data_IF_504700276995
#
_entry.id   IF_504700276995
#
_cell.length_a   1.000
_cell.length_b   1.000
_cell.length_c   1.000
_cell.angle_alpha   90.00
_cell.angle_beta   90.00
_cell.angle_gamma   90.00
#
_symmetry.space_group_name_H-M   'P 1'
#
loop_
_entity.id
_entity.type
_entity.pdbx_description
1 polymer ?
#
# COMPACT_ATOMS: atom_id res chain seq x y z
N UNK A 1 26.19 17.14 -18.22
CA UNK A 1 24.97 16.85 -19.23
C UNK A 1 24.44 18.55 -19.17
N UNK A 2 24.05 18.73 -20.47
CA UNK A 2 23.05 19.92 -20.61
C UNK A 2 22.05 20.10 -20.05
N UNK A 3 21.59 21.24 -19.31
CA UNK A 3 20.09 21.18 -18.90
C UNK A 3 19.26 21.63 -19.80
N UNK A 4 19.38 21.57 -21.32
CA UNK A 4 18.38 21.95 -22.16
C UNK A 4 17.63 20.28 -22.67
N UNK A 5 18.64 19.35 -22.16
CA UNK A 5 17.55 18.25 -22.54
C UNK A 5 17.21 17.48 -21.31
N UNK A 6 17.04 18.33 -19.93
CA UNK A 6 16.70 17.19 -18.88
C UNK A 6 15.16 17.18 -19.29
N UNK A 7 15.02 15.36 -19.38
CA UNK A 7 13.72 14.94 -19.05
C UNK A 7 13.34 14.70 -18.05
N UNK A 8 13.70 14.61 -16.86
CA UNK A 8 13.61 14.22 -15.52
C UNK A 8 12.83 15.04 -14.80
N UNK A 9 11.80 15.11 -14.50
CA UNK A 9 10.56 15.95 -13.80
C UNK A 9 10.34 15.18 -12.46
N UNK A 10 11.11 16.73 -11.59
CA UNK A 10 10.87 16.28 -10.06
C UNK A 10 10.07 17.40 -9.61
N UNK A 11 9.28 17.05 -8.42
CA UNK A 11 8.92 17.32 -7.22
C UNK A 11 9.19 17.14 -5.54
N UNK A 12 8.61 17.87 -4.22
CA UNK A 12 8.04 17.08 -3.83
C UNK A 12 6.81 17.62 -3.07
N UNK A 13 6.18 15.93 -2.77
CA UNK A 13 4.66 16.24 -2.26
C UNK A 13 4.67 15.77 -0.55
N UNK A 14 3.74 16.79 0.00
CA UNK A 14 3.81 16.90 1.40
C UNK A 14 2.93 16.70 1.64
N UNK A 15 2.66 15.20 3.15
CA UNK A 15 1.35 14.70 3.28
C UNK A 15 1.16 15.25 5.10
N UNK A 16 0.52 16.01 5.56
CA UNK A 16 0.42 16.01 6.85
C UNK A 16 0.46 14.61 7.22
N UNK A 17 1.16 13.81 7.75
CA UNK A 17 1.31 12.53 8.21
C UNK A 17 2.78 12.38 8.65
N UNK A 18 3.06 11.38 9.36
CA UNK A 18 4.32 10.43 9.62
C UNK A 18 4.67 9.31 9.27
N UNK A 19 4.00 9.02 8.07
CA UNK A 19 3.97 7.30 7.64
C UNK A 19 4.27 7.50 6.28
N UNK A 20 4.61 6.64 5.63
CA UNK A 20 4.88 5.90 4.41
C UNK A 20 3.56 5.87 3.51
N UNK A 21 3.66 6.87 2.68
CA UNK A 21 2.29 6.81 1.23
C UNK A 21 2.74 5.76 0.28
N UNK A 22 1.63 4.73 0.11
CA UNK A 22 1.40 3.61 -0.65
C UNK A 22 0.93 3.95 -2.38
N UNK A 23 -0.40 5.19 -2.03
CA UNK A 23 -1.03 5.52 -2.95
C UNK A 23 -0.99 6.91 -2.94
N UNK A 24 -0.01 7.84 -3.82
CA UNK A 24 -0.23 9.17 -3.83
C UNK A 24 -1.43 9.74 -3.95
N UNK A 25 -2.28 9.16 -4.47
CA UNK A 25 -3.92 10.07 -4.62
C UNK A 25 -4.52 9.82 -2.99
N UNK A 26 -4.08 8.87 -2.30
CA UNK A 26 -4.69 8.11 -1.01
C UNK A 26 -3.84 8.51 0.59
N UNK A 27 -3.78 8.84 1.03
CA UNK A 27 -4.52 10.43 1.23
C UNK A 27 -4.32 11.20 0.23
N UNK A 28 -5.19 12.44 -0.04
CA UNK A 28 -4.29 13.52 -1.17
C UNK A 28 -3.46 14.22 -0.22
N UNK A 29 -2.15 14.69 -0.89
CA UNK A 29 -1.02 15.28 -0.30
C UNK A 29 -1.54 16.92 -0.04
N UNK A 30 -1.14 17.56 1.07
CA UNK A 30 -1.62 18.56 1.60
C UNK A 30 -0.62 19.13 0.47
N UNK A 31 0.42 19.45 0.21
CA UNK A 31 1.31 20.21 -0.83
C UNK A 31 1.70 19.21 -2.33
N UNK A 32 0.71 19.73 -3.45
CA UNK A 32 1.40 19.09 -4.52
C UNK A 32 1.91 19.93 -5.35
N UNK A 33 3.44 19.89 -5.84
CA UNK A 33 4.22 20.80 -6.49
C UNK A 33 3.90 20.36 -7.67
N UNK A 34 4.10 21.20 -8.90
CA UNK A 34 3.62 21.46 -10.15
C UNK A 34 5.73 20.63 -10.41
N UNK A 35 5.36 19.23 -11.16
CA UNK A 35 6.79 18.18 -11.85
C UNK A 35 7.52 19.49 -12.06
N UNK A 36 8.70 19.91 -11.69
CA UNK A 36 9.46 20.60 -13.01
C UNK A 36 10.88 19.41 -12.99
N UNK A 37 11.99 20.25 -14.20
CA UNK A 37 13.04 19.43 -14.87
C UNK A 37 13.98 20.31 -14.40
N UNK A 38 14.19 21.45 -13.19
CA UNK A 38 15.72 22.01 -12.87
C UNK A 38 15.96 21.27 -11.96
N UNK A 39 17.14 21.43 -11.96
CA UNK A 39 17.92 20.39 -10.58
C UNK A 39 17.63 21.10 -9.28
N UNK A 40 16.94 21.99 -9.48
CA UNK A 40 16.10 22.40 -7.73
C UNK A 40 14.65 22.79 -7.99
N UNK A 41 13.96 22.25 -6.71
CA UNK A 41 12.15 22.26 -6.51
C UNK A 41 12.59 23.04 -5.02
N UNK A 42 11.25 23.74 -4.88
CA UNK A 42 11.53 24.72 -3.39
C UNK A 42 10.30 24.36 -3.25
N UNK A 43 10.11 23.41 -2.17
CA UNK A 43 8.66 23.99 -1.34
C UNK A 43 8.67 24.60 -0.32
N UNK A 44 7.46 25.54 -0.54
CA UNK A 44 7.46 26.31 0.80
C UNK A 44 6.19 26.55 1.67
N UNK A 45 6.14 25.84 3.09
CA UNK A 45 5.45 26.16 3.55
C UNK A 45 5.11 26.82 4.75
N UNK A 46 3.77 27.13 5.06
CA UNK A 46 3.82 27.97 6.12
C UNK A 46 2.69 26.90 7.15
N UNK A 47 3.08 27.24 8.18
CA UNK A 47 2.22 26.00 9.25
C UNK A 47 1.78 27.35 10.37
N UNK A 48 0.32 27.37 10.14
CA UNK A 48 -0.08 28.68 11.27
C UNK A 48 -0.86 28.00 12.73
N UNK A 49 -0.91 26.30 12.63
CA UNK A 49 -1.10 25.62 13.30
C UNK A 49 -0.46 25.62 14.88
N UNK A 50 -0.52 25.68 16.09
CA UNK A 50 0.26 25.74 17.55
C UNK A 50 0.35 23.97 17.07
N UNK A 51 1.66 23.67 18.02
CA UNK A 51 1.75 22.58 18.51
C UNK A 51 2.88 21.72 17.81
N UNK A 52 3.07 20.62 17.60
CA UNK A 52 3.69 19.12 17.44
C UNK A 52 3.10 19.35 15.93
N UNK A 53 3.58 18.93 14.87
CA UNK A 53 2.89 18.89 13.60
C UNK A 53 4.23 17.58 13.32
N UNK A 54 3.53 16.01 12.33
CA UNK A 54 4.32 15.71 11.09
C UNK A 54 3.69 15.51 10.44
N UNK A 55 4.96 16.02 9.36
CA UNK A 55 4.50 15.43 7.53
C UNK A 55 5.87 14.72 7.07
N UNK A 56 5.09 14.22 6.38
CA UNK A 56 6.06 13.00 5.38
C UNK A 56 6.21 13.82 4.05
N UNK A 57 7.28 13.91 3.59
CA UNK A 57 7.93 14.66 2.66
C UNK A 57 8.29 13.16 1.51
N UNK A 58 7.69 13.23 0.37
CA UNK A 58 7.69 12.55 -0.99
C UNK A 58 8.47 13.34 -2.07
N UNK A 59 9.91 12.41 -2.17
CA UNK A 59 10.66 13.25 -3.39
C UNK A 59 9.70 12.15 -4.40
N UNK A 60 9.39 12.59 -5.41
CA UNK A 60 8.86 11.95 -6.28
C UNK A 60 9.31 12.55 -8.24
N UNK A 61 9.10 11.61 -8.76
CA UNK A 61 9.86 11.28 -10.18
C UNK A 61 8.35 11.43 -11.26
N UNK A 62 8.63 12.17 -12.22
CA UNK A 62 7.60 11.58 -13.19
C UNK A 62 8.12 10.41 -13.97
N UNK A 63 7.55 9.85 -14.49
CA UNK A 63 7.57 8.76 -15.05
C UNK A 63 8.95 8.23 -14.82
N UNK A 64 9.28 7.50 -13.82
CA UNK A 64 10.45 6.56 -13.26
C UNK A 64 11.34 5.86 -14.20
N UNK A 65 11.75 6.07 -15.01
CA UNK A 65 12.60 5.84 -16.34
C UNK A 65 14.05 5.73 -15.76
N UNK A 66 14.10 6.73 -14.96
CA UNK A 66 15.95 6.34 -14.33
C UNK A 66 15.94 6.52 -12.63
N UNK A 67 17.32 5.77 -12.33
CA UNK A 67 17.11 6.54 -11.07
C UNK A 67 17.85 7.68 -11.00
N UNK A 68 17.27 8.89 -9.62
CA UNK A 68 18.06 9.80 -9.70
C UNK A 68 18.48 10.03 -7.97
N UNK A 69 19.90 10.68 -8.10
CA UNK A 69 20.07 10.97 -7.20
C UNK A 69 19.65 11.91 -6.50
N UNK A 70 19.52 12.68 -5.14
CA UNK A 70 18.81 13.83 -4.40
C UNK A 70 19.61 14.11 -3.08
N UNK A 71 19.68 15.41 -2.83
CA UNK A 71 19.49 16.34 -1.62
C UNK A 71 18.26 16.60 -1.36
N UNK A 72 18.09 16.15 0.09
CA UNK A 72 16.55 17.08 0.71
C UNK A 72 16.97 17.85 1.85
N UNK A 73 17.15 19.18 1.27
CA UNK A 73 17.49 20.27 2.73
C UNK A 73 15.99 21.19 3.27
N UNK A 74 15.65 20.82 4.65
CA UNK A 74 14.58 21.52 5.32
C UNK A 74 14.92 22.59 6.08
N UNK A 75 14.51 23.91 5.59
CA UNK A 75 14.83 25.27 6.87
C UNK A 75 13.57 25.36 7.51
N UNK A 76 13.73 25.81 8.76
CA UNK A 76 12.34 25.67 9.71
C UNK A 76 12.95 26.71 10.51
N UNK A 77 11.88 27.86 10.89
CA UNK A 77 12.24 29.02 11.81
C UNK A 77 12.01 28.38 12.98
N UNK A 78 11.09 26.98 12.91
CA UNK A 78 10.97 26.32 14.32
C UNK A 78 11.82 25.44 14.66
N UNK A 79 12.24 24.98 15.77
CA UNK A 79 12.69 23.62 15.96
C UNK A 79 11.90 22.53 15.01
N UNK A 80 12.64 21.62 14.52
CA UNK A 80 12.71 20.17 14.17
C UNK A 80 13.51 19.14 14.24
N UNK A 81 12.68 18.04 13.66
CA UNK A 81 13.54 16.99 13.61
C UNK A 81 13.44 16.13 11.90
N UNK A 82 14.27 15.75 11.16
CA UNK A 82 14.10 15.30 10.09
C UNK A 82 14.64 13.89 10.17
N UNK A 83 14.17 12.81 9.39
CA UNK A 83 14.83 11.21 9.37
C UNK A 83 14.29 10.63 8.39
N UNK A 84 14.76 9.62 7.87
CA UNK A 84 13.92 8.77 6.60
C UNK A 84 13.13 7.50 7.27
N UNK A 85 11.80 7.81 6.99
CA UNK A 85 11.22 6.51 7.50
C UNK A 85 11.34 5.34 7.65
N UNK A 86 11.40 4.87 8.61
CA UNK A 86 11.95 3.11 9.20
C UNK A 86 10.88 2.53 8.77
N UNK A 87 10.95 1.44 7.97
CA UNK A 87 9.92 0.32 8.23
C UNK A 87 9.57 -0.08 9.38
N UNK A 88 8.78 -0.67 9.59
CA UNK A 88 7.97 -1.05 10.81
C UNK A 88 7.35 -2.30 10.80
N UNK A 89 7.60 -3.18 9.39
CA UNK A 89 7.35 -4.55 8.72
C UNK A 89 8.25 -5.34 8.89
N UNK A 90 8.81 -6.26 10.07
CA UNK A 90 9.73 -7.16 10.17
C UNK A 90 10.10 -8.56 9.77
N UNK A 91 8.89 -9.27 9.23
CA UNK A 91 8.44 -10.03 8.57
C UNK A 91 7.73 -9.85 7.31
N UNK A 92 8.15 -10.74 6.83
CA UNK A 92 7.51 -10.47 4.90
C UNK A 92 7.57 -12.08 4.24
N UNK A 93 6.10 -12.57 3.76
CA UNK A 93 5.88 -13.34 2.80
C UNK A 93 5.34 -13.27 1.85
N UNK A 94 5.70 -14.22 1.03
CA UNK A 94 5.37 -13.86 -0.81
C UNK A 94 4.71 -15.38 -1.73
N UNK A 95 3.65 -15.31 -1.73
CA UNK A 95 2.91 -16.35 -2.53
C UNK A 95 2.69 -16.62 -3.74
N UNK A 96 2.62 -17.34 -5.00
CA UNK A 96 2.21 -16.85 -6.12
C UNK A 96 0.95 -17.82 -6.20
N UNK A 97 0.30 -17.61 -7.13
CA UNK A 97 -0.77 -17.82 -7.48
C UNK A 97 -1.43 -17.66 -9.33
N UNK A 98 -2.29 -18.33 -9.30
CA UNK A 98 -3.14 -17.84 -10.76
C UNK A 98 -4.47 -17.59 -10.57
N UNK A 99 -5.28 -16.75 -11.35
CA UNK A 99 -6.81 -17.19 -11.28
C UNK A 99 -7.00 -18.28 -12.35
N UNK A 100 -7.69 -18.70 -12.34
CA UNK A 100 -7.75 -19.83 -13.23
C UNK A 100 -9.30 -21.33 -13.20
N UNK A 101 -9.71 -21.29 -14.32
CA UNK A 101 -11.46 -21.90 -14.12
C UNK A 101 -12.12 -21.49 -13.53
N UNK A 102 -12.30 -22.59 -12.41
CA UNK A 102 -13.47 -21.94 -11.48
C UNK A 102 -12.94 -20.92 -10.41
N UNK A 103 -11.62 -20.85 -10.48
CA UNK A 103 -11.03 -19.67 -9.32
C UNK A 103 -11.09 -18.30 -9.36
N UNK A 104 -11.20 -18.14 -11.10
CA UNK A 104 -11.34 -16.94 -11.81
C UNK A 104 -12.91 -16.58 -11.07
N UNK A 105 -12.80 -16.18 -9.58
CA UNK A 105 -14.51 -15.67 -9.21
C UNK A 105 -14.92 -14.29 -10.14
N UNK A 106 -13.87 -13.43 -10.02
CA UNK A 106 -14.16 -12.28 -10.13
C UNK A 106 -14.87 -11.61 -8.69
N UNK A 107 -15.38 -10.30 -8.18
CA UNK A 107 -15.53 -9.20 -7.38
C UNK A 107 -16.45 -9.67 -5.96
N UNK A 108 -17.50 -9.73 -6.85
CA UNK A 108 -18.64 -10.55 -6.03
C UNK A 108 -19.74 -9.33 -6.59
N UNK A 109 -19.32 -8.91 -7.12
CA UNK A 109 -20.29 -7.41 -7.31
C UNK A 109 -21.33 -8.02 -9.42
N UNK A 110 -22.49 -7.94 -9.29
CA UNK A 110 -23.29 -8.60 -10.44
C UNK A 110 -23.31 -9.59 -10.56
N UNK A 111 -23.11 -9.88 -12.10
CA UNK A 111 -22.96 -11.30 -12.15
C UNK A 111 -21.82 -12.10 -11.62
N UNK A 112 -20.90 -11.63 -10.84
CA UNK A 112 -19.70 -12.68 -9.91
C UNK A 112 -20.24 -12.99 -8.69
N UNK A 113 -21.44 -12.67 -8.12
CA UNK A 113 -21.57 -12.98 -6.87
C UNK A 113 -21.78 -14.23 -6.65
N UNK A 114 -22.03 -15.53 -7.61
CA UNK A 114 -22.08 -16.45 -7.23
C UNK A 114 -20.56 -17.43 -6.97
N UNK A 115 -19.86 -16.78 -8.27
CA UNK A 115 -18.44 -17.47 -8.10
C UNK A 115 -17.63 -16.36 -7.42
N UNK A 116 -17.76 -15.58 -7.06
CA UNK A 116 -16.56 -14.73 -5.57
C UNK A 116 -16.21 -15.44 -4.93
N UNK A 117 -17.07 -16.58 -4.42
CA UNK A 117 -16.46 -17.53 -2.97
C UNK A 117 -15.12 -18.54 -3.73
N UNK A 118 -15.31 -18.90 -4.92
CA UNK A 118 -14.21 -19.53 -5.65
C UNK A 118 -12.41 -19.20 -5.49
N UNK A 119 -12.42 -17.56 -5.38
CA UNK A 119 -11.54 -17.01 -5.53
C UNK A 119 -10.38 -17.49 -4.48
N UNK A 120 -9.00 -17.54 -4.89
CA UNK A 120 -8.29 -18.30 -4.04
C UNK A 120 -8.23 -17.32 -2.76
N UNK A 121 -8.29 -18.68 -1.46
CA UNK A 121 -7.83 -18.05 -0.27
C UNK A 121 -6.71 -18.46 0.51
N UNK A 122 -6.23 -17.22 1.24
CA UNK A 122 -5.19 -17.38 2.17
C UNK A 122 -5.52 -16.78 3.34
N UNK A 123 -4.76 -17.94 4.19
CA UNK A 123 -4.71 -17.45 5.49
C UNK A 123 -3.18 -17.13 5.76
N UNK A 124 -3.54 -16.05 7.12
CA UNK A 124 -2.25 -15.45 7.24
C UNK A 124 -2.92 -15.96 9.50
N UNK A 125 -1.79 -16.12 10.13
CA UNK A 125 -1.76 -16.36 11.61
C UNK A 125 -0.94 -15.84 12.16
N UNK A 126 -1.44 -14.16 12.97
CA UNK A 126 -0.22 -13.93 13.47
C UNK A 126 0.50 -14.54 14.63
N UNK A 127 1.84 -14.50 14.89
CA UNK A 127 2.14 -15.05 16.39
C UNK A 127 2.14 -14.44 17.65
N UNK A 128 2.39 -13.27 17.44
CA UNK A 128 1.96 -11.86 18.48
C UNK A 128 0.72 -11.72 18.95
N UNK A 129 0.72 -11.68 20.44
CA UNK A 129 -0.24 -11.45 21.27
C UNK A 129 -0.84 -9.96 21.83
N UNK A 130 -0.34 -8.97 20.84
CA UNK A 130 -0.61 -8.01 20.67
C UNK A 130 -1.86 -7.52 19.61
N UNK A 131 -2.99 -5.71 20.28
CA UNK A 131 -3.66 -5.81 19.14
C UNK A 131 -3.17 -4.78 18.38
N UNK A 132 -1.93 -4.19 18.36
CA UNK A 132 -1.51 -3.26 17.66
C UNK A 132 -0.90 -3.52 16.62
N UNK A 133 -0.99 -4.94 16.12
CA UNK A 133 -0.07 -5.58 14.84
C UNK A 133 -0.58 -4.64 13.71
N UNK A 134 0.86 -4.05 13.06
CA UNK A 134 0.80 -3.94 11.84
C UNK A 134 0.80 -4.76 10.51
N UNK A 135 0.16 -4.40 9.15
CA UNK A 135 -0.04 -5.32 8.61
C UNK A 135 -0.24 -4.51 6.89
N UNK A 136 1.03 -4.86 6.06
CA UNK A 136 1.00 -4.62 4.74
C UNK A 136 0.82 -5.64 3.70
N UNK A 137 0.06 -5.21 2.66
CA UNK A 137 -0.77 -6.65 1.84
C UNK A 137 -0.40 -5.47 0.75
N UNK A 138 0.15 -6.01 -0.56
CA UNK A 138 0.22 -5.99 -2.32
C UNK A 138 0.00 -6.91 -2.83
N UNK A 139 -0.81 -7.14 -3.99
CA UNK A 139 -1.27 -8.08 -4.69
C UNK A 139 -0.53 -7.62 -6.35
N UNK A 140 -0.27 -8.34 -6.94
CA UNK A 140 0.14 -8.00 -8.13
C UNK A 140 -0.58 -8.89 -9.05
N UNK A 141 -0.95 -8.31 -10.32
CA UNK A 141 -1.44 -9.30 -11.20
C UNK A 141 -1.21 -8.86 -12.37
N UNK A 142 -1.85 -9.10 -13.98
CA UNK A 142 -1.50 -8.88 -14.84
C UNK A 142 -1.81 -7.63 -15.28
N UNK A 143 -1.61 -6.38 -15.63
CA UNK A 143 -1.89 -5.03 -15.75
C UNK A 143 -3.18 -5.08 -16.54
N UNK A 144 -3.40 -5.23 -17.46
CA UNK A 144 -5.26 -5.72 -18.10
C UNK A 144 -6.04 -5.88 -17.00
N UNK A 145 -6.07 -6.53 -15.94
CA UNK A 145 -6.96 -7.06 -15.32
C UNK A 145 -6.86 -5.76 -13.95
N UNK A 146 -8.00 -4.82 -13.47
CA UNK A 146 -8.48 -4.50 -12.07
C UNK A 146 -8.40 -5.22 -11.35
N UNK A 147 -7.09 -5.48 -9.89
CA UNK A 147 -7.39 -6.32 -8.61
C UNK A 147 -7.71 -5.80 -7.45
N UNK A 148 -8.03 -6.60 -6.89
CA UNK A 148 -8.43 -6.32 -5.46
C UNK A 148 -8.51 -7.66 -4.74
N UNK A 149 -8.34 -6.94 -3.44
CA UNK A 149 -8.57 -8.58 -2.22
C UNK A 149 -9.59 -7.79 -0.96
N UNK A 150 -10.18 -9.07 -0.50
CA UNK A 150 -10.54 -8.65 0.69
C UNK A 150 -9.90 -9.18 2.09
N UNK A 151 -9.89 -8.31 3.46
CA UNK A 151 -9.58 -9.10 4.71
C UNK A 151 -10.63 -9.26 5.51
N UNK A 152 -10.32 -10.67 6.22
CA UNK A 152 -11.86 -11.01 6.93
C UNK A 152 -10.82 -11.88 7.89
N UNK A 153 -11.14 -11.34 9.64
CA UNK A 153 -11.06 -11.94 10.52
C UNK A 153 -11.45 -13.29 10.69
N UNK A 154 -10.69 -14.84 10.81
CA UNK A 154 -11.56 -15.95 11.03
C UNK A 154 -11.51 -16.47 12.08
N UNK A 155 -10.52 -16.34 13.06
CA UNK A 155 -10.38 -16.46 14.45
C UNK A 155 -9.82 -15.38 15.36
N UNK A 156 -9.84 -14.90 16.48
CA UNK A 156 -8.94 -14.28 17.23
C UNK A 156 -9.12 -14.62 18.95
N UNK A 157 -7.66 -14.97 19.49
CA UNK A 157 -8.37 -14.81 21.11
C UNK A 157 -8.60 -13.57 21.72
N UNK A 158 -8.48 -12.63 21.17
CA UNK A 158 -8.72 -11.19 21.12
C UNK A 158 -10.47 -10.88 21.13
N UNK A 159 -11.35 -10.45 22.24
CA UNK A 159 -12.72 -10.24 22.06
C UNK A 159 -12.18 -8.51 21.62
N UNK A 160 -12.21 -8.46 20.78
CA UNK A 160 -12.17 -7.18 19.65
C UNK A 160 -12.64 -7.56 18.62
N UNK A 161 -13.30 -7.12 18.01
CA UNK A 161 -13.74 -7.61 16.83
C UNK A 161 -13.38 -6.84 15.28
N UNK A 162 -12.65 -7.40 14.44
CA UNK A 162 -12.19 -6.94 13.32
C UNK A 162 -13.38 -6.72 11.86
N UNK A 163 -13.53 -5.76 11.83
CA UNK A 163 -14.41 -5.29 10.74
C UNK A 163 -13.59 -6.36 8.94
N UNK A 164 -14.54 -6.78 8.80
CA UNK A 164 -14.10 -6.68 7.17
C UNK A 164 -13.28 -5.50 6.33
N UNK A 165 -11.81 -5.35 6.00
CA UNK A 165 -10.98 -4.75 5.36
C UNK A 165 -11.09 -5.15 4.01
N UNK A 166 -10.91 -4.15 2.85
CA UNK A 166 -10.58 -4.71 1.67
C UNK A 166 -9.34 -3.14 0.82
N UNK A 167 -9.24 -3.57 -0.28
CA UNK A 167 -8.44 -2.92 -0.78
C UNK A 167 -8.14 -1.48 -1.46
N UNK A 168 -9.67 -1.48 -1.14
CA UNK A 168 -10.44 -0.43 -1.86
C UNK A 168 -10.68 -0.11 -3.61
N UNK A 169 -10.87 0.90 -4.28
CA UNK A 169 -10.75 1.02 -5.96
C UNK A 169 -9.95 -0.21 -6.52
N UNK A 170 -10.56 -1.13 -6.91
CA UNK A 170 -9.53 -2.21 -8.01
C UNK A 170 -8.99 -1.38 -9.27
N UNK A 171 -7.46 -1.64 -8.92
CA UNK A 171 -6.63 -1.02 -10.12
C UNK A 171 -6.28 -1.94 -10.29
N UNK A 172 -5.56 -1.59 -11.97
CA UNK A 172 -4.94 -1.89 -13.43
C UNK A 172 -3.47 -2.89 -12.69
N UNK A 173 -3.38 -4.06 -12.37
CA UNK A 173 -1.91 -4.90 -12.02
C UNK A 173 -1.51 -4.62 -10.67
N UNK A 174 -1.89 -3.75 -10.01
CA UNK A 174 -1.18 -3.89 -8.45
C UNK A 174 -2.74 -2.76 -7.75
N UNK A 175 -2.22 -3.24 -6.58
CA UNK A 175 -2.92 -2.66 -5.56
C UNK A 175 -2.66 -3.00 -3.94
N UNK A 176 -2.83 -1.85 -3.04
CA UNK A 176 -2.13 -2.46 -1.92
C UNK A 176 -2.64 -1.46 -0.37
N UNK A 177 -2.81 -2.38 0.37
CA UNK A 177 -3.16 -2.29 1.90
C UNK A 177 -2.98 -1.82 3.22
N UNK A 178 -2.18 -0.95 3.78
CA UNK A 178 -1.58 -1.08 4.98
C UNK A 178 -3.13 -0.99 5.97
N UNK A 179 -2.76 -1.71 6.89
CA UNK A 179 -3.49 -2.18 8.22
C UNK A 179 -2.44 -2.19 9.57
N UNK A 180 -3.29 -1.16 10.36
CA UNK A 180 -2.94 -0.68 11.96
C UNK A 180 -4.07 -1.32 12.68
N UNK A 181 -3.62 -1.63 14.02
CA UNK A 181 -4.58 -1.96 14.84
C UNK A 181 -5.40 -3.27 14.62
N UNK A 182 -4.31 -4.42 14.15
CA UNK A 182 -4.57 -5.45 14.11
C UNK A 182 -4.82 -6.19 14.60
N UNK A 183 -5.64 -7.16 15.88
CA UNK A 183 -5.83 -7.78 17.03
C UNK A 183 -4.70 -9.06 16.28
N UNK A 184 -4.27 -10.03 17.43
CA UNK A 184 -3.74 -11.27 17.42
C UNK A 184 -4.80 -11.74 16.67
N UNK A 185 -4.63 -12.89 16.13
CA UNK A 185 -5.22 -13.97 15.27
C UNK A 185 -5.41 -14.37 13.81
N UNK A 186 -6.12 -14.90 13.41
CA UNK A 186 -5.75 -15.40 11.73
C UNK A 186 -6.78 -14.81 10.94
N UNK A 187 -6.42 -14.10 9.89
CA UNK A 187 -7.08 -13.48 8.83
C UNK A 187 -7.21 -14.49 7.81
N UNK A 188 -8.10 -14.03 6.60
CA UNK A 188 -8.03 -14.65 5.64
C UNK A 188 -8.15 -13.51 4.19
N UNK A 189 -7.54 -14.02 3.56
CA UNK A 189 -7.08 -13.07 2.45
C UNK A 189 -7.20 -13.19 0.70
N UNK A 190 -8.35 -12.60 0.66
CA UNK A 190 -8.69 -13.31 -0.48
C UNK A 190 -8.38 -12.70 -2.16
N UNK A 191 -7.24 -12.81 -2.60
CA UNK A 191 -6.62 -11.72 -3.94
C UNK A 191 -8.09 -12.11 -5.29
N UNK A 192 -8.52 -11.38 -5.80
CA UNK A 192 -9.28 -11.07 -6.63
C UNK A 192 -9.40 -10.33 -7.82
N UNK A 193 -9.71 -10.36 -9.04
CA UNK A 193 -10.07 -9.81 -10.49
C UNK A 193 -11.16 -8.96 -10.06
N UNK A 194 -11.67 -7.90 -11.09
CA UNK A 194 -13.30 -7.24 -10.80
C UNK A 194 -13.89 -8.12 -11.97
N UNK A 195 -13.83 -8.05 -12.71
CA UNK A 195 -14.34 -9.02 -13.54
C UNK A 195 -13.89 -11.02 -13.28
N UNK A 196 -14.98 -11.52 -13.80
CA UNK A 196 -14.80 -13.27 -13.14
C UNK A 196 -14.31 -13.77 -14.87
N UNK A 197 -13.76 -14.51 -14.86
CA UNK A 197 -13.36 -15.69 -16.05
C UNK A 197 -12.10 -15.04 -16.56
N UNK A 198 -11.75 -13.75 -15.45
CA UNK A 198 -10.38 -12.86 -16.04
C UNK A 198 -9.06 -13.52 -15.46
N UNK A 199 -8.43 -14.87 -16.14
CA UNK A 199 -7.15 -15.67 -15.62
C UNK A 199 -5.70 -15.48 -16.14
N UNK A 200 -5.33 -15.12 -15.05
CA UNK A 200 -3.99 -15.21 -15.04
C UNK A 200 -3.10 -15.48 -13.47
N UNK A 201 -1.58 -14.91 -13.54
CA UNK A 201 -0.71 -15.09 -12.71
C UNK A 201 -1.45 -14.24 -11.49
N UNK A 202 -0.87 -14.08 -10.62
CA UNK A 202 -1.02 -12.96 -9.45
C UNK A 202 0.54 -13.52 -8.23
N UNK A 203 0.81 -12.24 -7.19
CA UNK A 203 1.85 -12.21 -6.40
C UNK A 203 1.02 -11.65 -5.37
N UNK A 204 1.12 -12.49 -4.50
CA UNK A 204 0.65 -11.76 -2.54
C UNK A 204 1.54 -11.77 -2.08
N UNK A 205 1.93 -10.69 -1.51
CA UNK A 205 3.02 -10.04 -0.71
C UNK A 205 2.36 -9.61 0.89
N UNK A 206 2.69 -10.36 1.86
CA UNK A 206 2.44 -9.64 2.94
C UNK A 206 3.39 -9.48 3.87
N UNK A 207 3.60 -8.32 4.11
CA UNK A 207 4.58 -7.79 5.20
C UNK A 207 4.01 -7.32 6.90
N UNK A 208 4.50 -7.87 8.04
CA UNK A 208 4.10 -7.30 9.16
C UNK A 208 5.04 -6.90 10.32
N UNK A 209 4.47 -6.28 11.01
CA UNK A 209 5.36 -6.33 12.41
C UNK A 209 5.73 -7.40 13.20
N UNK A 210 4.97 -8.37 12.92
CA UNK A 210 5.37 -9.22 13.97
C UNK A 210 5.59 -10.61 13.45
N UNK A 211 5.70 -11.92 13.45
CA UNK A 211 6.17 -13.18 13.03
C UNK A 211 4.79 -13.45 12.79
N UNK A 212 4.65 -14.71 11.46
CA UNK A 212 3.42 -14.89 11.01
C UNK A 212 3.58 -16.22 10.05
N UNK A 213 2.55 -17.29 10.26
CA UNK A 213 2.54 -18.09 9.09
C UNK A 213 1.68 -17.37 8.35
N UNK A 214 1.93 -18.17 6.82
CA UNK A 214 1.02 -17.77 5.81
C UNK A 214 0.63 -18.99 4.90
N UNK A 215 -0.40 -19.11 4.53
CA UNK A 215 -0.77 -20.90 4.06
C UNK A 215 -1.91 -20.48 3.01
N UNK A 216 -1.97 -21.08 1.84
CA UNK A 216 -3.31 -21.21 1.15
C UNK A 216 -4.00 -22.02 1.69
N UNK A 217 -5.24 -22.03 1.28
CA UNK A 217 -6.63 -22.76 1.85
C UNK A 217 -7.28 -22.94 0.80
N UNK A 218 -7.40 -22.36 -0.29
CA UNK A 218 -8.26 -22.62 -1.68
C UNK A 218 -7.65 -22.03 -2.45
#
# INVERSE_FOLDING_TARGET
ADFAENKEYITVLVYKSGRKVYIPTDPKPLYEGIRINSPHFLCQMVINEPGLHKYTLVVAQYEKMRTIYYTLRVYSSSSFHLSPLKSLYNVKKTETGKWEGRSAGGCGNGLSRETYKNNPLFHISLEESSDENLILIDLKGPKQYSVGFEVLQVSSPRNIPFEKKDSGVYRPGYTILALEKVPAGVYSIRPMTFLAGQEGPFILKVEASCGFSMKRVQ
#
